data_IF_648647098626
#
_entry.id   IF_648647098626
#
_cell.length_a   1.000
_cell.length_b   1.000
_cell.length_c   1.000
_cell.angle_alpha   90.00
_cell.angle_beta   90.00
_cell.angle_gamma   90.00
#
_symmetry.space_group_name_H-M   'P 1'
#
loop_
_entity.id
_entity.type
_entity.pdbx_description
1 polymer ?
#
# COMPACT_ATOMS: atom_id res chain seq x y z
N UNK A 1 23.26 6.38 -2.38
CA UNK A 1 21.61 5.64 -1.68
C UNK A 1 21.84 4.89 -1.11
N UNK A 2 21.03 4.38 -0.27
CA UNK A 2 20.50 3.17 0.73
C UNK A 2 20.42 1.98 0.38
N UNK A 3 20.13 1.98 -1.06
CA UNK A 3 20.62 0.81 -1.54
C UNK A 3 21.61 0.05 -1.93
N UNK A 4 22.51 0.98 -2.40
CA UNK A 4 24.01 0.23 -2.60
C UNK A 4 24.70 -0.08 -1.34
N UNK A 5 24.12 0.10 -0.45
CA UNK A 5 24.81 -0.63 1.04
C UNK A 5 23.85 -1.62 1.48
N UNK A 6 22.85 -1.37 1.88
CA UNK A 6 21.64 -2.19 2.35
C UNK A 6 21.72 -3.60 2.76
N UNK A 7 21.44 -4.15 1.28
CA UNK A 7 21.88 -5.15 1.17
C UNK A 7 23.22 -6.39 2.23
N UNK A 8 24.03 -5.80 2.45
CA UNK A 8 25.70 -5.82 2.77
C UNK A 8 25.70 -5.50 4.71
N UNK A 9 24.81 -4.20 4.61
CA UNK A 9 25.21 -3.89 6.05
C UNK A 9 24.05 -3.54 6.75
N UNK A 10 22.81 -4.50 6.38
CA UNK A 10 21.80 -3.94 7.18
C UNK A 10 21.86 -4.91 8.34
N UNK A 11 22.60 -5.61 8.54
CA UNK A 11 22.86 -6.54 10.01
C UNK A 11 24.08 -5.54 10.91
N UNK A 12 24.33 -4.58 10.29
CA UNK A 12 24.81 -3.51 11.36
C UNK A 12 23.52 -2.95 12.06
N UNK A 13 23.76 -3.22 13.39
CA UNK A 13 23.17 -2.81 14.83
C UNK A 13 23.08 -1.09 14.15
N UNK A 14 24.11 -0.65 14.66
CA UNK A 14 24.66 1.00 14.57
C UNK A 14 23.94 1.71 13.46
N UNK A 15 24.26 1.27 12.29
CA UNK A 15 24.34 1.76 10.79
C UNK A 15 22.59 1.85 10.89
N UNK A 16 22.14 0.22 10.92
CA UNK A 16 20.92 0.25 11.25
C UNK A 16 19.68 0.79 12.08
N UNK A 17 20.01 1.53 13.59
CA UNK A 17 19.39 2.47 14.87
C UNK A 17 19.59 3.47 13.68
N UNK A 18 20.91 4.49 13.55
CA UNK A 18 21.00 5.62 13.30
C UNK A 18 19.95 5.93 11.84
N UNK A 19 19.66 4.86 10.52
CA UNK A 19 18.86 5.18 9.77
C UNK A 19 16.94 4.95 10.36
N UNK A 20 17.00 4.12 11.23
CA UNK A 20 15.81 4.08 11.74
C UNK A 20 15.07 5.10 12.65
N UNK A 21 16.55 6.08 13.22
CA UNK A 21 16.16 7.01 13.80
C UNK A 21 15.66 8.23 13.29
N UNK A 22 16.71 8.95 12.09
CA UNK A 22 16.30 9.91 11.37
C UNK A 22 15.03 9.57 10.60
N UNK A 23 14.37 7.96 10.20
CA UNK A 23 13.69 7.84 9.45
C UNK A 23 12.29 8.34 10.63
N UNK A 24 12.29 7.84 11.74
CA UNK A 24 11.37 8.06 12.55
C UNK A 24 11.03 9.84 12.83
N UNK A 25 12.38 10.34 13.06
CA UNK A 25 11.93 12.13 12.91
C UNK A 25 11.40 12.36 11.20
N UNK A 26 11.63 11.83 10.41
CA UNK A 26 10.91 12.23 8.80
C UNK A 26 9.36 11.90 8.93
N UNK A 27 8.88 10.56 9.63
CA UNK A 27 7.89 10.04 9.47
C UNK A 27 7.03 10.96 10.37
N UNK A 28 7.26 11.78 11.31
CA UNK A 28 6.80 11.95 12.88
C UNK A 28 6.98 13.69 12.34
N UNK A 29 7.77 13.54 11.45
CA UNK A 29 7.17 15.78 10.45
C UNK A 29 6.39 15.50 9.93
N UNK A 30 6.13 14.34 9.17
CA UNK A 30 5.34 14.49 7.93
C UNK A 30 4.14 14.20 8.16
N UNK A 31 4.22 13.79 9.06
CA UNK A 31 2.61 13.30 9.89
C UNK A 31 1.92 14.13 11.00
N UNK A 32 2.62 15.24 10.95
CA UNK A 32 2.35 16.01 12.06
C UNK A 32 1.02 16.78 11.84
N UNK A 33 0.59 16.88 10.81
CA UNK A 33 -0.45 18.01 10.76
C UNK A 33 -1.35 17.25 9.35
N UNK A 34 -2.46 17.21 10.83
CA UNK A 34 -3.53 16.23 9.99
C UNK A 34 -4.31 17.34 8.74
N UNK A 35 -4.62 15.95 7.64
CA UNK A 35 -5.23 16.89 6.66
C UNK A 35 -6.56 16.74 6.59
N UNK A 36 -7.52 17.16 6.05
CA UNK A 36 -8.99 17.53 5.96
C UNK A 36 -9.52 16.20 5.07
N UNK A 37 -8.84 15.61 3.99
CA UNK A 37 -9.32 14.60 3.34
C UNK A 37 -8.07 13.49 2.86
N UNK A 38 -8.20 12.81 2.23
CA UNK A 38 -7.51 11.58 1.22
C UNK A 38 -6.71 12.52 -0.09
N UNK A 39 -5.84 12.68 -0.87
CA UNK A 39 -6.07 13.46 -1.89
C UNK A 39 -4.44 13.43 -2.32
N UNK A 40 -4.23 14.24 -3.39
CA UNK A 40 -3.37 15.36 -3.85
C UNK A 40 -3.19 16.54 -3.91
N UNK A 41 -1.69 16.80 -3.68
CA UNK A 41 -2.05 18.50 -3.74
C UNK A 41 -1.66 19.08 -5.30
N UNK A 42 -1.89 20.35 -5.76
CA UNK A 42 -2.00 20.97 -6.48
C UNK A 42 -1.80 22.31 -6.39
N UNK A 43 -1.19 22.80 -7.47
CA UNK A 43 -0.64 23.97 -7.50
C UNK A 43 -1.51 24.78 -8.21
N UNK A 44 -2.33 25.63 -7.94
CA UNK A 44 -3.61 26.25 -8.88
C UNK A 44 -3.23 27.40 -9.40
N UNK A 45 -4.09 27.63 -9.72
CA UNK A 45 -3.94 29.05 -11.25
C UNK A 45 -3.02 30.47 -10.78
N UNK A 46 -3.58 30.83 -9.13
CA UNK A 46 -3.06 31.31 -8.81
C UNK A 46 -1.66 31.59 -7.94
N UNK A 47 -1.02 30.27 -7.98
CA UNK A 47 -0.05 29.27 -7.57
C UNK A 47 0.16 29.17 -5.65
N UNK A 48 -1.05 28.71 -5.50
CA UNK A 48 -1.54 28.32 -4.08
C UNK A 48 -1.08 26.98 -3.84
N UNK A 49 -0.88 26.14 -2.99
CA UNK A 49 -0.75 24.81 -2.69
C UNK A 49 -2.56 24.41 -2.38
N UNK A 50 -2.75 23.58 -3.23
CA UNK A 50 -4.13 23.37 -2.83
C UNK A 50 -4.42 21.42 -2.62
N UNK A 51 -5.38 21.26 -1.81
CA UNK A 51 -5.30 19.73 -1.38
C UNK A 51 -7.09 19.40 -2.33
N UNK A 52 -6.82 19.79 -3.49
CA UNK A 52 -7.56 19.32 -4.27
C UNK A 52 -7.98 18.07 -5.86
N UNK A 53 -6.63 17.31 -5.69
CA UNK A 53 -6.93 16.25 -6.76
C UNK A 53 -6.92 15.00 -5.74
N UNK A 54 -7.24 13.94 -6.59
CA UNK A 54 -7.10 12.62 -6.52
C UNK A 54 -5.99 12.14 -5.67
N UNK A 55 -5.75 11.43 -4.88
CA UNK A 55 -4.43 10.35 -4.57
C UNK A 55 -3.83 9.99 -5.85
N UNK A 56 -2.80 10.16 -6.07
CA UNK A 56 -1.86 10.01 -7.42
C UNK A 56 -0.49 8.95 -6.38
N UNK A 57 -0.67 8.00 -7.14
CA UNK A 57 0.81 6.94 -6.73
C UNK A 57 0.71 5.73 -7.98
N UNK A 58 1.94 6.11 -7.70
CA UNK A 58 2.35 5.35 -9.05
C UNK A 58 2.05 3.91 -9.75
N UNK A 59 1.10 3.11 -8.66
CA UNK A 59 0.20 1.91 -9.36
C UNK A 59 -0.79 2.67 -10.26
N UNK A 60 -0.85 3.69 -10.03
CA UNK A 60 -2.47 4.59 -10.76
C UNK A 60 -1.99 4.83 -12.02
N UNK A 61 -0.73 5.51 -11.95
CA UNK A 61 -0.11 6.06 -13.19
C UNK A 61 -0.19 4.74 -14.08
N UNK A 62 0.99 4.11 -13.49
CA UNK A 62 1.33 2.43 -14.13
C UNK A 62 0.37 2.09 -14.83
N UNK A 63 -1.29 2.27 -14.35
CA UNK A 63 -2.98 1.31 -14.82
C UNK A 63 -3.00 2.42 -15.60
N UNK A 64 -2.99 3.59 -15.96
CA UNK A 64 -3.12 4.46 -16.97
C UNK A 64 -1.86 4.93 -18.29
N UNK A 65 -1.03 4.44 -18.31
CA UNK A 65 0.13 4.23 -18.74
C UNK A 65 0.05 2.59 -19.52
N UNK A 66 -0.95 2.04 -19.15
CA UNK A 66 -1.28 0.86 -19.83
C UNK A 66 -2.69 1.12 -20.44
N UNK A 67 -3.44 1.86 -20.59
CA UNK A 67 -4.77 2.24 -21.10
C UNK A 67 -5.52 1.60 -19.95
N UNK A 68 -5.24 1.60 -19.06
CA UNK A 68 -6.60 1.01 -17.98
C UNK A 68 -7.24 2.15 -17.68
N UNK A 69 -8.56 1.95 -17.75
CA UNK A 69 -9.50 2.92 -17.04
C UNK A 69 -9.60 2.73 -15.60
N UNK A 70 -8.97 3.99 -14.77
CA UNK A 70 -8.97 4.39 -13.38
C UNK A 70 -10.30 4.65 -12.87
N UNK A 71 -11.29 4.88 -13.32
CA UNK A 71 -12.68 5.69 -13.58
C UNK A 71 -12.26 6.50 -11.69
N UNK A 72 -11.26 7.33 -11.66
CA UNK A 72 -11.24 8.35 -10.52
C UNK A 72 -10.80 9.41 -10.99
N UNK A 73 -11.72 10.54 -10.67
CA UNK A 73 -11.07 11.80 -11.61
C UNK A 73 -10.60 12.48 -10.95
N UNK A 74 -9.75 12.86 -11.39
CA UNK A 74 -8.74 13.93 -11.18
C UNK A 74 -9.14 15.18 -9.89
N UNK A 75 -10.02 16.05 -10.15
CA UNK A 75 -10.63 16.89 -9.24
C UNK A 75 -11.70 16.15 -7.98
N UNK A 76 -11.43 15.09 -7.46
CA UNK A 76 -12.07 14.31 -6.47
C UNK A 76 -11.07 14.19 -5.30
N UNK A 77 -11.61 14.22 -4.20
CA UNK A 77 -10.85 13.72 -3.11
C UNK A 77 -11.82 13.03 -2.04
N UNK A 78 -11.12 12.22 -1.26
CA UNK A 78 -11.91 11.37 -0.57
C UNK A 78 -12.26 12.26 1.32
N UNK A 79 -13.18 11.92 1.67
CA UNK A 79 -13.69 12.28 2.99
C UNK A 79 -13.16 11.24 4.08
N UNK A 80 -13.74 9.68 3.49
CA UNK A 80 -13.66 8.76 4.10
C UNK A 80 -12.57 7.38 3.74
N UNK A 81 -12.09 7.01 4.49
CA UNK A 81 -11.62 5.93 4.37
C UNK A 81 -12.81 4.54 3.28
N UNK A 82 -13.44 4.46 3.69
CA UNK A 82 -14.50 3.07 2.76
C UNK A 82 -14.22 4.09 1.61
N UNK A 83 -14.80 5.20 0.95
CA UNK A 83 -15.20 5.74 0.06
C UNK A 83 -13.76 4.72 -1.04
N UNK A 84 -12.41 6.00 -0.24
CA UNK A 84 -11.03 5.60 -0.81
C UNK A 84 -10.94 3.92 -1.18
N UNK A 85 -11.09 3.34 -0.33
CA UNK A 85 -10.73 1.86 -0.17
C UNK A 85 -11.40 1.19 -1.58
N UNK A 86 -12.77 1.39 -1.49
CA UNK A 86 -13.84 0.92 -2.55
C UNK A 86 -13.08 1.66 -3.81
N UNK A 87 -12.64 2.68 -3.96
CA UNK A 87 -12.28 3.16 -5.47
C UNK A 87 -10.78 2.58 -5.76
N UNK A 88 -10.03 2.60 -4.50
CA UNK A 88 -8.35 1.34 -5.01
C UNK A 88 -9.09 -0.28 -5.75
N UNK A 89 -10.04 -0.38 -4.93
CA UNK A 89 -10.48 -1.79 -5.17
C UNK A 89 -11.10 -1.57 -6.32
N UNK A 90 -11.58 -0.90 -7.48
CA UNK A 90 -12.31 -0.71 -8.56
C UNK A 90 -11.14 -0.63 -9.70
N UNK A 91 -9.68 -0.06 -8.93
CA UNK A 91 -8.52 -0.05 -9.82
C UNK A 91 -8.06 -1.86 -10.25
N UNK A 92 -8.01 -2.20 -9.05
CA UNK A 92 -7.72 -3.87 -8.98
C UNK A 92 -8.84 -4.64 -10.23
N UNK A 93 -10.10 -4.57 -10.10
CA UNK A 93 -10.83 -5.16 -10.95
C UNK A 93 -10.66 -4.65 -12.25
N UNK A 94 -10.10 -2.92 -12.84
CA UNK A 94 -10.15 -2.53 -13.95
C UNK A 94 -8.67 -3.23 -14.72
N UNK A 95 -8.00 -3.38 -14.19
CA UNK A 95 -6.45 -3.91 -14.55
C UNK A 95 -7.31 -5.06 -15.05
N UNK A 96 -7.83 -6.33 -13.89
CA UNK A 96 -7.95 -7.48 -13.98
C UNK A 96 -9.65 -7.61 -15.45
N UNK A 97 -10.21 -6.49 -15.80
CA UNK A 97 -11.20 -6.42 -16.83
C UNK A 97 -10.23 -6.25 -18.28
N UNK A 98 -9.42 -5.28 -17.80
CA UNK A 98 -9.06 -4.63 -19.19
C UNK A 98 -7.66 -5.20 -19.73
N UNK A 99 -6.90 -5.59 -18.85
CA UNK A 99 -5.55 -5.80 -19.46
C UNK A 99 -5.42 -7.78 -19.87
N UNK A 100 -4.73 -7.54 -20.93
CA UNK A 100 -5.31 -8.88 -21.56
C UNK A 100 -4.70 -10.20 -21.27
N UNK A 101 -3.15 -9.43 -20.53
CA UNK A 101 -2.50 -10.79 -19.93
C UNK A 101 -3.01 -10.81 -18.56
N UNK A 102 -3.68 -10.48 -17.91
CA UNK A 102 -3.82 -10.30 -16.55
C UNK A 102 -4.21 -11.42 -15.71
N UNK A 103 -4.46 -13.04 -16.93
CA UNK A 103 -4.70 -14.29 -15.85
C UNK A 103 -3.67 -15.34 -16.98
N UNK A 104 -2.94 -16.04 -16.63
CA UNK A 104 -2.56 -17.14 -16.74
C UNK A 104 -3.83 -18.14 -17.21
N UNK A 105 -4.77 -18.86 -16.84
CA UNK A 105 -5.65 -19.83 -16.57
C UNK A 105 -6.81 -19.60 -16.02
N UNK A 106 -7.69 -20.51 -16.00
CA UNK A 106 -9.04 -20.61 -15.32
C UNK A 106 -8.70 -20.62 -13.96
N UNK A 107 -7.76 -21.45 -13.31
CA UNK A 107 -7.42 -21.58 -12.13
C UNK A 107 -7.08 -19.97 -11.33
N UNK A 108 -6.02 -19.43 -12.19
CA UNK A 108 -5.27 -18.17 -11.67
C UNK A 108 -6.30 -16.63 -12.19
N UNK A 109 -7.56 -17.11 -12.58
CA UNK A 109 -8.53 -16.17 -12.51
C UNK A 109 -9.97 -16.21 -11.22
N UNK A 110 -9.80 -17.48 -11.32
CA UNK A 110 -10.53 -17.70 -10.40
C UNK A 110 -10.14 -17.17 -8.82
N UNK A 111 -8.87 -17.82 -8.39
CA UNK A 111 -8.31 -17.28 -7.39
C UNK A 111 -7.99 -15.87 -7.31
N UNK A 112 -7.87 -14.62 -8.54
CA UNK A 112 -7.54 -13.58 -8.51
C UNK A 112 -9.12 -12.63 -7.86
N UNK A 113 -10.34 -13.26 -8.91
CA UNK A 113 -11.58 -12.80 -8.83
C UNK A 113 -12.08 -12.91 -6.85
N UNK A 114 -10.69 -14.36 -6.75
CA UNK A 114 -11.42 -14.54 -5.03
C UNK A 114 -11.40 -13.76 -4.31
N UNK A 115 -10.48 -13.41 -3.83
CA UNK A 115 -9.21 -12.73 -3.40
C UNK A 115 -10.29 -11.39 -3.84
N UNK A 116 -10.18 -10.74 -5.30
CA UNK A 116 -10.63 -9.17 -4.71
C UNK A 116 -12.15 -8.86 -4.32
N UNK A 117 -13.03 -10.15 -4.48
CA UNK A 117 -14.34 -10.39 -3.71
C UNK A 117 -14.23 -10.52 -2.15
N UNK A 118 -13.16 -10.87 -1.71
CA UNK A 118 -12.91 -11.10 -0.15
C UNK A 118 -12.44 -10.18 0.34
N UNK A 119 -11.36 -9.45 -0.18
CA UNK A 119 -10.83 -8.27 0.14
C UNK A 119 -11.72 -6.95 0.44
N UNK A 120 -12.47 -6.98 -0.50
CA UNK A 120 -14.33 -5.92 -0.84
C UNK A 120 -14.84 -6.33 0.56
N UNK A 121 -15.17 -7.79 0.84
CA UNK A 121 -16.02 -8.08 2.18
C UNK A 121 -15.51 -7.41 3.09
N UNK A 122 -14.15 -8.00 3.61
CA UNK A 122 -12.98 -8.38 4.95
C UNK A 122 -12.73 -6.66 5.47
N UNK A 123 -12.79 -5.76 4.14
CA UNK A 123 -12.36 -4.12 4.67
C UNK A 123 -12.44 -3.66 6.06
N UNK A 124 -14.03 -3.87 6.33
CA UNK A 124 -14.16 -3.29 7.86
C UNK A 124 -14.02 -4.64 8.63
N UNK A 125 -12.92 -5.15 8.69
CA UNK A 125 -12.27 -6.50 9.80
C UNK A 125 -10.90 -5.72 10.36
N UNK A 126 -10.36 -4.98 9.03
CA UNK A 126 -9.02 -4.83 9.08
C UNK A 126 -8.45 -2.68 8.78
N UNK A 127 -9.36 -2.56 8.71
CA UNK A 127 -9.78 -1.02 9.10
C UNK A 127 -11.10 -0.41 10.71
N UNK A 128 -10.33 0.57 11.16
CA UNK A 128 -10.55 1.09 12.13
C UNK A 128 -11.93 1.90 11.90
N UNK A 129 -12.89 1.84 12.23
CA UNK A 129 -13.95 2.49 12.40
C UNK A 129 -14.01 3.83 12.76
N UNK A 130 -13.27 4.06 14.03
CA UNK A 130 -13.01 5.23 14.44
C UNK A 130 -11.92 6.19 14.08
N UNK A 131 -11.19 5.44 12.73
CA UNK A 131 -10.35 6.77 12.07
C UNK A 131 -10.94 6.59 10.67
N UNK A 132 -11.95 6.09 10.27
CA UNK A 132 -12.55 6.13 9.33
C UNK A 132 -13.20 7.61 8.01
N UNK A 133 -12.82 8.27 9.39
CA UNK A 133 -13.55 10.02 8.89
C UNK A 133 -11.62 10.20 8.98
N UNK A 134 -10.19 10.25 9.40
CA UNK A 134 -9.28 10.58 9.96
C UNK A 134 -8.96 10.31 10.86
N UNK A 135 -7.86 10.60 11.46
CA UNK A 135 -7.05 12.19 10.99
C UNK A 135 -6.16 11.17 9.32
N UNK A 136 -6.18 11.96 8.37
CA UNK A 136 -5.30 11.66 7.06
C UNK A 136 -4.18 12.46 7.08
N UNK A 137 -3.17 12.21 6.55
CA UNK A 137 -1.96 13.06 7.07
C UNK A 137 -1.12 12.34 5.44
N UNK A 138 -0.07 13.56 5.34
CA UNK A 138 0.80 13.42 4.44
C UNK A 138 1.54 11.94 4.28
N UNK A 139 1.84 11.59 3.31
CA UNK A 139 2.78 10.59 2.95
C UNK A 139 3.23 10.39 1.99
N UNK A 140 4.59 10.15 1.86
CA UNK A 140 5.65 9.42 1.21
C UNK A 140 5.20 8.03 0.93
N UNK A 141 4.72 7.70 -0.68
CA UNK A 141 4.05 6.69 -1.14
C UNK A 141 5.30 5.97 -1.33
N UNK A 142 6.01 6.54 -2.21
CA UNK A 142 7.54 5.72 -3.09
C UNK A 142 8.14 5.97 -2.12
N UNK A 143 8.43 5.46 -1.15
CA UNK A 143 9.85 5.52 -0.40
C UNK A 143 10.45 4.35 -0.36
N UNK A 144 11.06 3.82 -1.25
CA UNK A 144 12.07 2.81 -1.55
C UNK A 144 13.38 3.18 -1.31
N UNK A 145 14.44 2.31 -0.93
CA UNK A 145 15.82 2.16 -0.85
C UNK A 145 16.53 3.10 -1.35
N UNK A 146 16.36 3.30 -2.75
CA UNK A 146 16.53 3.83 -3.61
C UNK A 146 16.73 5.37 -3.97
N UNK A 147 15.41 6.09 -3.37
CA UNK A 147 15.23 6.93 -3.20
C UNK A 147 15.50 7.98 -2.09
N UNK A 148 16.50 7.00 -1.12
CA UNK A 148 17.22 7.38 0.10
C UNK A 148 18.74 7.72 -0.04
N UNK A 149 18.96 8.97 0.58
CA UNK A 149 20.53 9.26 0.35
C UNK A 149 20.78 9.02 1.95
N UNK A 150 22.23 8.29 1.86
CA UNK A 150 23.09 8.62 3.43
C UNK A 150 23.99 8.69 3.29
N UNK A 151 25.01 8.95 4.49
CA UNK A 151 26.48 9.25 4.80
C UNK A 151 27.17 7.84 5.15
N UNK A 152 28.11 7.56 5.44
CA UNK A 152 28.93 6.59 5.86
C UNK A 152 28.14 6.10 7.30
N UNK A 153 27.46 6.78 7.84
CA UNK A 153 26.69 5.71 9.60
C UNK A 153 25.78 6.14 8.82
N UNK A 154 25.06 6.03 7.89
CA UNK A 154 23.15 5.69 7.69
C UNK A 154 22.42 6.79 8.31
N UNK A 155 23.28 7.62 8.63
CA UNK A 155 22.37 8.65 8.43
C UNK A 155 21.38 9.15 7.54
N UNK A 156 20.48 10.07 7.21
CA UNK A 156 19.30 10.51 6.07
C UNK A 156 20.11 11.55 5.91
N UNK A 157 20.39 11.60 4.74
CA UNK A 157 21.27 13.31 4.38
C UNK A 157 19.92 13.99 3.20
N UNK A 158 19.24 13.25 2.28
CA UNK A 158 18.47 13.32 1.13
C UNK A 158 17.52 12.45 1.12
N UNK A 159 16.14 12.75 0.71
CA UNK A 159 15.04 11.96 -0.05
C UNK A 159 14.85 12.96 -1.52
N UNK A 160 14.98 11.86 -2.54
CA UNK A 160 14.51 12.19 -3.75
C UNK A 160 13.29 11.60 -4.00
N UNK A 161 12.63 12.01 -5.50
CA UNK A 161 11.14 11.15 -6.05
C UNK A 161 10.19 11.28 -5.27
N UNK A 162 9.96 12.78 -5.01
CA UNK A 162 8.80 12.96 -3.67
C UNK A 162 7.46 12.77 -4.78
N UNK A 163 7.38 12.61 -5.77
CA UNK A 163 5.87 13.13 -6.74
C UNK A 163 4.65 12.36 -6.24
N UNK A 164 5.21 11.23 -5.77
CA UNK A 164 3.66 10.63 -5.09
C UNK A 164 3.35 10.72 -3.88
N UNK A 165 3.94 11.65 -3.03
CA UNK A 165 3.40 11.92 -2.29
C UNK A 165 1.77 12.48 -2.43
N UNK A 166 1.35 12.29 -0.89
CA UNK A 166 0.16 12.35 -0.91
C UNK A 166 -0.69 12.06 0.22
N UNK A 167 -1.94 12.59 0.49
CA UNK A 167 -3.15 12.89 2.02
C UNK A 167 -3.39 11.25 1.92
N UNK A 168 -3.03 10.11 2.60
CA UNK A 168 -3.45 8.44 3.27
C UNK A 168 -3.99 9.26 4.21
N UNK A 169 -5.00 7.59 4.78
CA UNK A 169 -5.26 7.37 6.39
C UNK A 169 -4.20 6.98 7.45
N UNK A 170 -4.57 7.75 8.29
CA UNK A 170 -3.23 7.73 9.22
C UNK A 170 -2.22 6.16 9.43
N UNK A 171 -3.71 5.33 9.56
CA UNK A 171 -3.83 3.20 8.87
C UNK A 171 -2.68 2.55 7.99
N UNK A 172 -2.45 3.99 6.93
CA UNK A 172 -1.72 3.55 5.46
C UNK A 172 -0.24 4.14 5.79
N UNK A 173 -0.04 4.51 6.90
CA UNK A 173 1.48 4.96 7.13
C UNK A 173 2.05 3.74 7.94
N UNK A 174 3.33 3.19 6.94
CA UNK A 174 3.95 1.88 7.13
C UNK A 174 4.84 1.55 7.90
N UNK A 175 5.91 0.72 8.64
CA UNK A 175 6.99 0.48 7.92
C UNK A 175 7.43 0.19 6.52
N UNK A 176 8.84 0.13 6.15
CA UNK A 176 8.97 -0.15 4.73
C UNK A 176 8.63 -1.75 4.42
N UNK A 177 8.34 -1.62 3.42
CA UNK A 177 7.93 -3.45 3.37
C UNK A 177 9.78 -4.21 3.08
N UNK A 178 10.37 -3.21 2.56
CA UNK A 178 11.42 -4.13 1.66
C UNK A 178 12.34 -3.65 3.13
N UNK A 179 12.49 -3.58 4.73
CA UNK A 179 12.96 -3.79 5.06
C UNK A 179 14.05 -5.33 5.84
N UNK A 180 13.54 -6.30 5.33
CA UNK A 180 14.50 -7.93 4.69
C UNK A 180 14.58 -7.82 3.46
N UNK A 181 15.09 -6.58 2.19
CA UNK A 181 15.24 -6.57 1.16
C UNK A 181 14.50 -7.63 0.46
N UNK A 182 13.10 -8.01 0.54
CA UNK A 182 12.11 -8.84 0.39
C UNK A 182 11.54 -8.09 -1.31
N UNK A 183 10.43 -8.51 -1.95
CA UNK A 183 9.49 -8.10 -2.77
C UNK A 183 8.37 -8.01 -1.78
N UNK A 184 6.93 -6.98 -2.41
CA UNK A 184 5.86 -7.15 -1.52
C UNK A 184 4.83 -8.06 -1.00
N UNK A 185 5.67 -9.54 -1.79
CA UNK A 185 4.88 -10.58 -2.01
C UNK A 185 5.89 -11.69 -1.45
N UNK A 186 6.91 -10.89 -0.90
CA UNK A 186 8.10 -12.42 -0.68
C UNK A 186 8.29 -12.03 1.15
N UNK A 187 7.24 -11.24 1.62
CA UNK A 187 7.75 -10.92 2.98
C UNK A 187 7.39 -12.12 4.50
N UNK A 188 8.20 -12.55 5.17
CA UNK A 188 8.63 -13.51 5.61
C UNK A 188 8.05 -13.29 7.25
N UNK A 189 6.96 -13.05 7.75
CA UNK A 189 6.54 -12.34 9.22
C UNK A 189 7.71 -12.81 10.39
N UNK A 190 8.20 -13.86 10.03
CA UNK A 190 9.68 -14.07 11.06
C UNK A 190 10.49 -13.30 11.15
N UNK A 191 11.40 -12.76 10.15
CA UNK A 191 12.31 -12.29 9.55
C UNK A 191 11.97 -10.78 9.69
N UNK A 192 10.80 -10.03 9.20
CA UNK A 192 10.75 -8.60 9.32
C UNK A 192 10.24 -8.49 10.62
N UNK A 193 9.06 -9.21 11.17
CA UNK A 193 9.00 -8.45 12.35
C UNK A 193 9.82 -7.96 13.65
N UNK A 194 11.08 -8.63 13.60
CA UNK A 194 12.16 -8.26 14.40
C UNK A 194 12.38 -6.68 14.43
N UNK A 195 12.84 -6.69 12.99
CA UNK A 195 13.24 -4.98 12.34
C UNK A 195 12.28 -4.03 12.37
N UNK A 196 10.83 -4.53 11.83
CA UNK A 196 9.70 -3.43 12.31
C UNK A 196 9.80 -3.02 13.48
N UNK A 197 9.54 -4.16 14.41
CA UNK A 197 9.59 -4.04 16.20
C UNK A 197 10.85 -3.08 16.80
N UNK A 198 12.15 -3.43 16.12
CA UNK A 198 13.19 -2.56 16.55
C UNK A 198 13.20 -0.79 15.46
N UNK A 199 12.27 -1.02 14.76
CA UNK A 199 11.80 0.45 14.13
C UNK A 199 10.34 1.22 14.87
N UNK A 200 9.75 0.15 15.25
CA UNK A 200 8.82 0.49 16.49
C UNK A 200 8.77 1.31 17.81
N UNK A 201 10.02 0.77 17.95
CA UNK A 201 10.51 0.86 19.54
C UNK A 201 11.18 2.31 19.37
N UNK A 202 12.17 2.75 18.22
CA UNK A 202 12.77 3.61 18.13
C UNK A 202 12.06 5.01 17.61
N UNK A 203 10.89 5.20 16.78
CA UNK A 203 9.67 5.60 16.57
C UNK A 203 9.10 6.17 17.76
N UNK A 204 8.93 4.79 19.02
CA UNK A 204 8.05 5.66 19.94
C UNK A 204 8.82 6.34 21.16
N UNK A 205 10.31 6.25 20.64
CA UNK A 205 11.31 7.09 21.48
C UNK A 205 11.71 8.28 20.98
N UNK A 206 11.68 8.37 19.52
CA UNK A 206 11.92 9.78 18.89
C UNK A 206 10.27 10.50 19.09
N UNK A 207 9.47 9.90 19.27
CA UNK A 207 7.77 10.62 19.42
C UNK A 207 7.80 11.42 20.78
N UNK A 208 8.57 10.84 21.71
CA UNK A 208 8.64 11.43 23.33
C UNK A 208 9.45 12.52 23.11
N UNK A 209 10.86 12.42 22.61
CA UNK A 209 12.07 12.84 22.46
C UNK A 209 11.16 14.74 22.01
N UNK A 210 10.38 14.69 20.65
CA UNK A 210 9.48 15.39 20.31
C UNK A 210 8.68 16.31 21.02
N UNK A 211 7.67 15.61 22.09
CA UNK A 211 6.95 15.82 23.15
C UNK A 211 7.17 15.83 24.34
N UNK A 212 7.91 16.13 25.30
CA UNK A 212 8.72 16.11 26.06
C UNK A 212 7.22 16.42 27.37
N UNK A 213 5.99 16.89 27.06
CA UNK A 213 5.44 17.80 27.32
C UNK A 213 4.22 17.63 27.14
N UNK A 214 3.65 16.29 26.97
CA UNK A 214 1.95 15.84 26.74
C UNK A 214 0.97 16.50 27.43
N UNK A 215 1.31 18.01 27.63
CA UNK A 215 0.25 18.63 28.27
C UNK A 215 -1.30 17.35 28.17
N UNK A 216 -2.04 17.42 29.06
CA UNK A 216 -3.15 16.59 28.96
C UNK A 216 -4.30 17.42 28.15
N UNK A 217 -4.15 18.53 28.08
CA UNK A 217 -5.42 19.47 27.31
C UNK A 217 -4.99 19.67 25.81
N UNK A 218 -3.68 19.47 25.23
CA UNK A 218 -3.87 19.69 23.75
C UNK A 218 -4.46 18.82 22.96
N UNK A 219 -5.74 19.12 22.52
CA UNK A 219 -6.57 18.40 21.84
C UNK A 219 -6.23 17.14 21.20
N UNK A 220 -7.01 16.07 21.55
CA UNK A 220 -7.47 14.77 21.89
C UNK A 220 -7.61 14.04 19.51
N UNK A 221 -7.22 14.83 19.36
CA UNK A 221 -7.25 14.82 17.44
C UNK A 221 -6.34 13.39 16.62
N UNK A 222 -5.03 13.37 17.32
CA UNK A 222 -4.20 12.68 16.52
C UNK A 222 -4.16 11.45 17.92
N UNK A 223 -3.83 10.40 17.25
CA UNK A 223 -3.28 9.28 17.84
C UNK A 223 -1.89 9.08 18.02
N UNK A 224 -1.77 8.95 18.80
CA UNK A 224 0.10 8.42 18.51
C UNK A 224 0.64 7.41 17.23
N UNK A 225 1.06 7.90 16.43
CA UNK A 225 2.08 7.08 15.18
C UNK A 225 2.36 5.63 15.63
N UNK A 226 3.22 5.51 16.30
CA UNK A 226 3.34 4.06 17.26
C UNK A 226 2.83 3.45 17.45
N UNK A 227 1.50 3.63 18.20
CA UNK A 227 0.59 2.49 18.47
C UNK A 227 -0.44 2.57 17.63
N UNK A 228 -0.65 3.36 16.63
CA UNK A 228 -1.67 2.99 15.55
C UNK A 228 -0.62 2.00 14.59
N UNK A 229 0.77 1.92 14.22
CA UNK A 229 1.23 1.29 13.68
C UNK A 229 1.40 -0.14 13.96
N UNK A 230 1.81 -0.34 15.74
CA UNK A 230 1.30 -1.94 16.26
C UNK A 230 0.31 -1.96 16.67
N UNK A 231 -0.71 -1.18 16.38
CA UNK A 231 -2.54 -1.82 16.26
C UNK A 231 -2.86 -2.81 14.71
N UNK A 232 -1.97 -1.77 14.09
CA UNK A 232 -2.26 -1.88 12.46
C UNK A 232 -1.24 -3.50 11.95
N UNK A 233 -0.42 -3.80 12.25
CA UNK A 233 0.65 -4.76 12.65
C UNK A 233 -0.56 -6.05 12.82
N UNK A 234 -0.69 -5.93 14.92
CA UNK A 234 -1.30 -6.68 15.43
C UNK A 234 -2.77 -7.06 14.48
N UNK A 235 -3.86 -6.38 14.13
CA UNK A 235 -4.73 -6.47 13.62
C UNK A 235 -4.61 -7.07 11.67
N UNK A 236 -3.52 -7.15 11.26
CA UNK A 236 -3.73 -6.91 10.04
C UNK A 236 -3.72 -6.45 9.12
N UNK A 237 -4.01 -5.21 9.54
CA UNK A 237 -4.01 -3.83 8.69
C UNK A 237 -2.95 -3.47 7.96
N UNK A 238 -1.99 -3.51 8.11
CA UNK A 238 -0.28 -3.60 7.54
C UNK A 238 -0.51 -4.62 6.46
N UNK A 239 -1.19 -5.70 6.28
CA UNK A 239 -1.34 -6.68 4.92
C UNK A 239 -1.80 -6.49 4.12
N UNK A 240 -3.40 -5.55 5.00
CA UNK A 240 -4.82 -5.70 3.91
C UNK A 240 -4.25 -3.97 3.03
N UNK A 241 -3.47 -3.24 3.43
CA UNK A 241 -2.96 -1.95 2.95
C UNK A 241 -2.01 -2.03 2.26
N UNK A 242 -0.71 -2.74 2.22
CA UNK A 242 0.00 -3.47 1.61
C UNK A 242 -0.50 -4.02 0.39
N UNK A 243 -1.32 -4.80 0.67
CA UNK A 243 -2.34 -5.60 -0.56
C UNK A 243 -2.92 -4.59 -1.32
N UNK A 244 -3.73 -3.55 -0.95
CA UNK A 244 -4.22 -2.27 -1.63
C UNK A 244 -3.39 -1.42 -2.36
N UNK A 245 -2.06 -1.54 -1.71
CA UNK A 245 -0.73 -0.73 -2.56
C UNK A 245 -0.07 -1.64 -3.91
N UNK A 246 -0.42 -2.81 -4.12
CA UNK A 246 0.44 -3.55 -4.54
C UNK A 246 -0.54 -4.61 -5.75
N UNK A 247 -0.57 -4.11 -6.95
CA UNK A 247 -1.39 -4.67 -7.49
C UNK A 247 -1.30 -6.35 -8.10
N UNK A 248 -0.03 -6.81 -8.38
CA UNK A 248 0.70 -7.73 -8.66
C UNK A 248 0.74 -8.48 -7.29
N UNK A 249 1.31 -7.72 -6.04
CA UNK A 249 1.28 -8.52 -4.60
C UNK A 249 0.45 -8.58 -4.33
N UNK A 250 -1.27 -8.15 -4.59
CA UNK A 250 -2.22 -8.25 -3.77
C UNK A 250 -2.93 -9.93 -3.30
N UNK A 251 -2.93 -10.72 -4.36
CA UNK A 251 -3.42 -11.93 -4.58
C UNK A 251 -2.38 -12.87 -3.44
N UNK A 252 -1.23 -12.81 -3.84
CA UNK A 252 -0.12 -13.63 -3.17
C UNK A 252 -0.71 -13.02 -1.27
N UNK A 253 -0.24 -11.77 -1.00
CA UNK A 253 -0.46 -10.94 0.28
C UNK A 253 -1.91 -11.40 0.81
N UNK A 254 -2.68 -11.73 0.12
CA UNK A 254 -4.32 -11.83 0.44
C UNK A 254 -4.36 -13.68 1.11
N UNK A 255 -3.82 -14.40 0.51
CA UNK A 255 -3.97 -15.90 0.77
C UNK A 255 -2.48 -16.21 1.24
N UNK A 256 -1.73 -15.58 1.97
CA UNK A 256 -0.84 -15.69 2.77
C UNK A 256 -0.71 -15.54 4.14
N UNK A 257 -1.35 -14.21 3.97
CA UNK A 257 -1.65 -12.92 5.14
C UNK A 257 -2.68 -13.04 5.72
N UNK A 258 -3.82 -12.54 4.66
CA UNK A 258 -5.23 -11.93 5.44
C UNK A 258 -5.60 -13.04 5.62
N UNK A 259 -6.25 -13.84 4.55
CA UNK A 259 -7.32 -15.29 4.98
C UNK A 259 -6.96 -16.00 6.19
N UNK A 260 -5.47 -16.25 6.57
CA UNK A 260 -5.19 -16.81 7.52
C UNK A 260 -5.85 -16.13 9.09
N UNK A 261 -5.72 -15.20 9.10
CA UNK A 261 -6.13 -14.31 10.17
C UNK A 261 -7.70 -14.08 10.08
N UNK A 262 -8.33 -14.53 9.01
CA UNK A 262 -9.71 -14.91 9.34
C UNK A 262 -10.59 -16.58 9.34
N UNK A 263 -9.71 -17.57 9.15
CA UNK A 263 -10.39 -18.43 9.60
C UNK A 263 -8.62 -19.78 9.73
N UNK A 264 -8.72 -20.21 10.93
CA UNK A 264 -7.74 -21.22 11.15
C UNK A 264 -7.39 -22.18 10.05
N UNK A 265 -8.36 -22.97 9.22
CA UNK A 265 -9.01 -23.37 8.17
C UNK A 265 -9.27 -23.00 7.26
N UNK A 266 -7.65 -22.72 5.80
CA UNK A 266 -8.16 -21.97 5.24
C UNK A 266 -8.88 -22.97 3.98
N UNK A 267 -10.13 -22.79 4.02
CA UNK A 267 -11.11 -23.26 3.25
C UNK A 267 -10.83 -23.03 1.65
N UNK A 268 -10.34 -23.85 1.15
CA UNK A 268 -10.52 -24.43 -0.38
C UNK A 268 -11.70 -23.76 -0.76
N UNK A 269 -13.19 -23.44 -0.50
CA UNK A 269 -13.81 -22.86 -0.71
C UNK A 269 -14.42 -21.73 -1.29
N UNK A 270 -13.38 -20.89 -0.54
CA UNK A 270 -13.39 -19.51 -1.56
C UNK A 270 -13.05 -19.48 -2.62
N UNK A 271 -12.04 -19.93 -3.04
CA UNK A 271 -11.80 -20.46 -4.33
C UNK A 271 -12.92 -20.73 -5.13
N UNK A 272 -14.19 -21.04 -4.81
CA UNK A 272 -15.19 -21.87 -5.55
C UNK A 272 -16.80 -20.76 -5.42
N UNK A 273 -16.74 -20.33 -3.60
CA UNK A 273 -18.04 -19.56 -3.61
C UNK A 273 -17.76 -18.09 -4.20
N UNK A 274 -16.68 -17.69 -4.03
CA UNK A 274 -16.48 -15.51 -4.06
C UNK A 274 -16.36 -15.44 -5.32
N UNK A 275 -15.98 -15.93 -5.98
CA UNK A 275 -16.14 -15.46 -7.74
C UNK A 275 -17.65 -15.14 -8.63
N UNK A 276 -18.33 -15.66 -7.92
CA UNK A 276 -19.67 -15.48 -8.13
C UNK A 276 -20.27 -14.60 -7.36
N UNK A 277 -19.70 -13.40 -6.50
CA UNK A 277 -19.76 -12.43 -5.84
C UNK A 277 -19.01 -11.18 -5.99
N UNK A 278 -18.21 -11.51 -6.87
CA UNK A 278 -17.08 -10.28 -7.97
C UNK A 278 -17.86 -9.20 -8.75
N UNK A 279 -18.35 -10.45 -10.09
CA UNK A 279 -19.42 -10.03 -11.31
C UNK A 279 -20.60 -10.52 -11.40
N UNK A 280 -21.55 -10.04 -11.81
CA UNK A 280 -21.88 -11.19 -12.68
C UNK A 280 -21.97 -11.77 -13.99
N UNK A 281 -22.64 -13.10 -13.76
CA UNK A 281 -21.74 -14.01 -15.25
C UNK A 281 -20.60 -14.54 -14.81
N UNK A 282 -19.75 -14.94 -13.88
CA UNK A 282 -18.61 -14.99 -13.50
C UNK A 282 -18.08 -16.02 -14.87
N UNK A 283 -19.11 -17.01 -14.70
CA UNK A 283 -18.50 -18.29 -15.95
C UNK A 283 -18.54 -17.59 -17.35
N UNK A 284 -19.02 -16.24 -18.06
CA UNK A 284 -18.44 -15.72 -19.07
C UNK A 284 -17.52 -14.73 -19.25
N UNK A 285 -17.59 -13.90 -18.32
CA UNK A 285 -16.13 -13.33 -17.73
C UNK A 285 -14.92 -13.97 -17.92
N UNK A 286 -14.72 -15.32 -17.03
CA UNK A 286 -13.49 -16.03 -17.62
C UNK A 286 -13.38 -16.61 -18.61
N UNK A 287 -14.40 -17.17 -18.83
CA UNK A 287 -14.38 -17.40 -20.99
C UNK A 287 -13.66 -16.76 -21.53
N UNK A 288 -14.27 -15.53 -21.62
CA UNK A 288 -13.63 -14.46 -22.02
C UNK A 288 -12.21 -13.91 -22.23
N UNK A 289 -11.88 -14.01 -20.62
CA UNK A 289 -10.48 -13.34 -20.35
C UNK A 289 -9.33 -14.81 -20.74
N UNK A 290 -9.98 -15.69 -20.02
CA UNK A 290 -9.12 -17.22 -20.70
C UNK A 290 -8.67 -16.66 -22.33
N UNK A 291 -9.44 -16.43 -23.50
CA UNK A 291 -9.46 -16.07 -24.68
C UNK A 291 -8.60 -14.67 -24.71
N UNK A 292 -8.56 -14.11 -24.46
CA UNK A 292 -8.21 -12.64 -23.99
C UNK A 292 -6.73 -12.88 -24.03
N UNK A 293 -6.07 -13.40 -23.16
CA UNK A 293 -4.59 -14.44 -23.14
C UNK A 293 -4.35 -14.62 -24.07
N UNK A 294 -5.50 -15.89 -24.84
CA UNK A 294 -4.79 -16.66 -25.83
C UNK A 294 -4.04 -15.74 -26.89
N UNK A 295 -5.33 -15.04 -27.60
CA UNK A 295 -4.73 -13.64 -28.54
C UNK A 295 -3.56 -12.87 -28.41
N UNK A 296 -3.32 -12.32 -27.02
CA UNK A 296 -2.58 -12.01 -26.46
C UNK A 296 -0.78 -12.57 -27.10
N UNK A 297 -1.18 -13.88 -26.55
CA UNK A 297 0.54 -14.22 -26.64
C UNK A 297 0.25 -14.48 -28.15
N UNK A 298 -0.56 -15.09 -29.10
CA UNK A 298 -0.63 -14.99 -30.19
C UNK A 298 0.02 -13.56 -30.93
N UNK A 299 -0.83 -12.76 -30.48
CA UNK A 299 0.07 -11.42 -31.46
C UNK A 299 1.59 -11.18 -30.60
N UNK A 300 1.75 -11.30 -29.24
CA UNK A 300 2.95 -10.93 -28.87
C UNK A 300 4.33 -11.79 -29.36
N UNK A 301 3.81 -12.95 -29.48
CA UNK A 301 4.58 -14.11 -30.57
C UNK A 301 4.80 -13.56 -32.09
N UNK A 302 4.12 -12.71 -32.84
CA UNK A 302 3.86 -12.21 -33.89
C UNK A 302 5.20 -11.21 -34.08
N UNK A 303 4.50 -10.20 -32.91
CA UNK A 303 5.48 -8.96 -32.82
C UNK A 303 6.94 -8.87 -32.75
N UNK A 304 7.49 -10.35 -31.92
CA UNK A 304 8.73 -10.70 -32.04
C UNK A 304 9.49 -11.84 -33.04
N UNK A 305 8.40 -11.89 -34.30
CA UNK A 305 8.82 -12.73 -35.25
C UNK A 305 8.78 -11.92 -36.31
N UNK A 306 7.70 -11.04 -36.31
CA UNK A 306 8.08 -9.70 -37.69
C UNK A 306 9.13 -9.15 -37.04
N UNK A 307 10.23 -8.99 -36.59
CA UNK A 307 11.32 -8.78 -36.27
C UNK A 307 12.70 -9.63 -36.20
#
# INVERSE_FOLDING_TARGET
>A
MLSNTWSQKCNDTKLRQNFFRDFSRILLSVSRIPLPQIGSFIIDSEGFLRLSNRPLSIEIEDLENEQIVTDMPRHYTYSTVDSYVADILRLHDSQLRDQPNAVNNLEDCAYQISALAAMRTTAPLFLRQDLRRGPFVFTLTDLHQSNIFVDEDWHITCLVDLEWACSRPLEMVEPPYWLTNKGVDEIDPKDYDPLRRELMSILATEMKLLNPVASPDTDRTMPRLSEVMEGAWARGTFWYTLALSSPTGLFRIFYEHIQPLLSENCSEEIGEVMPFYWVRDVGKFVARKVADKKKYDYDLQRAFEEN
#
